data_IF_090334681354
#
_entry.id   IF_090334681354
#
_cell.length_a   1.000
_cell.length_b   1.000
_cell.length_c   1.000
_cell.angle_alpha   90.00
_cell.angle_beta   90.00
_cell.angle_gamma   90.00
#
_symmetry.space_group_name_H-M   'P 1'
#
loop_
_entity.id
_entity.type
_entity.pdbx_description
1 polymer ?
#
# COMPACT_ATOMS: atom_id res chain seq x y z
N UNK A 1 7.79 9.15 -10.02
CA UNK A 1 7.30 8.00 -9.80
C UNK A 1 5.61 7.75 -9.98
N UNK A 2 5.19 6.51 -10.31
CA UNK A 2 3.71 6.83 -10.81
C UNK A 2 2.96 5.41 -10.63
N UNK A 3 2.35 5.07 -9.26
CA UNK A 3 1.65 3.65 -9.05
C UNK A 3 0.59 3.42 -9.59
N UNK A 4 0.05 2.68 -10.17
CA UNK A 4 -1.19 1.93 -10.54
C UNK A 4 -2.36 1.83 -9.23
N UNK A 5 -3.60 1.97 -9.49
CA UNK A 5 -4.52 2.21 -8.25
C UNK A 5 -5.14 0.24 -8.32
N UNK A 6 -5.60 0.46 -7.33
CA UNK A 6 -7.03 -0.58 -6.86
C UNK A 6 -8.07 -0.49 -6.20
N UNK A 7 -8.68 -0.35 -6.47
CA UNK A 7 -10.56 0.45 -5.73
C UNK A 7 -11.19 -1.09 -5.06
N UNK A 8 -10.94 -1.38 -3.79
CA UNK A 8 -11.67 -2.33 -3.29
C UNK A 8 -13.28 -1.95 -2.06
N UNK A 9 -14.39 -2.51 -2.77
CA UNK A 9 -15.43 -2.11 -1.89
C UNK A 9 -15.84 -3.14 -0.71
N UNK A 10 -16.40 -3.01 0.14
CA UNK A 10 -15.92 -4.23 1.36
C UNK A 10 -17.05 -4.50 2.22
N UNK A 11 -17.03 -5.60 2.36
CA UNK A 11 -18.73 -6.01 3.12
C UNK A 11 -18.08 -7.80 3.91
N UNK A 12 -17.47 -7.61 4.98
CA UNK A 12 -17.41 -8.93 5.62
C UNK A 12 -15.84 -10.02 5.34
N UNK A 13 -15.23 -10.30 6.23
CA UNK A 13 -13.87 -11.11 5.82
C UNK A 13 -13.64 -10.68 4.48
N UNK A 14 -12.73 -9.61 4.49
CA UNK A 14 -11.50 -9.73 2.74
C UNK A 14 -10.93 -10.94 2.42
N UNK A 15 -10.80 -11.11 1.58
CA UNK A 15 -9.67 -11.60 0.77
C UNK A 15 -8.62 -10.66 1.05
N UNK A 16 -7.01 -11.12 1.38
CA UNK A 16 -5.52 -10.71 1.32
C UNK A 16 -5.54 -9.81 0.01
N UNK A 17 -5.68 -8.65 -0.54
CA UNK A 17 -5.69 -7.51 -1.33
C UNK A 17 -3.84 -7.83 -1.66
N UNK A 18 -2.89 -7.93 -2.47
CA UNK A 18 -1.93 -8.35 -3.21
C UNK A 18 -2.03 -6.62 -4.48
N UNK A 19 -1.23 -6.21 -3.90
CA UNK A 19 -0.12 -5.07 -5.16
C UNK A 19 0.97 -5.35 -5.25
N UNK A 20 1.14 -5.30 -6.43
CA UNK A 20 2.74 -5.21 -7.29
C UNK A 20 2.82 -3.33 -7.10
N UNK A 21 4.43 -3.37 -6.65
CA UNK A 21 4.88 -2.33 -6.43
C UNK A 21 5.95 -2.29 -7.39
N UNK A 22 6.03 -1.69 -8.66
CA UNK A 22 7.23 -1.86 -9.42
C UNK A 22 8.23 -0.23 -9.59
N UNK A 23 8.94 -0.36 -9.08
CA UNK A 23 10.09 0.60 -8.60
C UNK A 23 10.49 1.32 -10.27
N UNK A 24 10.19 2.56 -10.57
CA UNK A 24 11.03 3.31 -12.38
C UNK A 24 11.84 4.72 -11.67
N UNK A 25 12.85 4.92 -12.28
CA UNK A 25 13.36 5.95 -12.31
C UNK A 25 12.52 7.08 -12.98
N UNK A 26 12.65 8.76 -13.55
CA UNK A 26 12.06 9.67 -14.03
C UNK A 26 12.15 9.12 -15.75
N UNK A 27 12.59 8.16 -15.80
CA UNK A 27 12.49 7.67 -17.56
C UNK A 27 11.69 6.33 -17.54
N UNK A 28 11.57 5.60 -16.61
CA UNK A 28 10.85 4.27 -16.52
C UNK A 28 11.05 3.31 -16.37
N UNK A 29 12.74 3.36 -16.26
CA UNK A 29 13.39 2.09 -16.36
C UNK A 29 13.38 1.47 -15.09
N UNK A 30 13.63 0.18 -14.44
CA UNK A 30 13.81 -0.34 -13.38
C UNK A 30 14.41 0.15 -12.57
N UNK A 31 14.12 0.48 -11.18
CA UNK A 31 15.40 1.11 -10.26
C UNK A 31 15.74 -0.14 -9.59
N UNK A 32 17.27 -1.28 -9.62
CA UNK A 32 17.36 -2.19 -9.52
C UNK A 32 18.18 -2.43 -7.75
N UNK A 33 18.75 -1.19 -7.15
CA UNK A 33 19.00 -1.29 -5.50
C UNK A 33 17.78 -1.59 -4.76
N UNK A 34 18.35 -2.23 -3.81
CA UNK A 34 17.16 -2.48 -2.35
C UNK A 34 17.38 -0.82 -2.00
N UNK A 35 15.32 -0.67 -2.04
CA UNK A 35 15.21 0.57 -0.98
C UNK A 35 14.52 -0.34 0.00
N UNK A 36 14.20 0.86 1.25
CA UNK A 36 13.35 0.34 2.37
C UNK A 36 12.24 0.90 2.07
N UNK A 37 11.06 0.04 1.88
CA UNK A 37 9.86 0.10 1.29
C UNK A 37 9.04 -0.49 2.28
N UNK A 38 8.32 0.33 3.13
CA UNK A 38 7.22 0.44 3.90
C UNK A 38 5.73 0.78 3.53
N UNK A 39 4.90 0.00 4.12
CA UNK A 39 3.29 0.53 3.73
C UNK A 39 2.49 0.39 5.08
N UNK A 40 1.47 1.23 4.88
CA UNK A 40 0.42 0.97 6.38
C UNK A 40 -1.01 1.68 5.51
N UNK A 41 -1.37 0.77 6.61
CA UNK A 41 -3.26 0.97 6.07
C UNK A 41 -3.97 1.99 6.60
N UNK A 42 -4.73 2.50 6.22
CA UNK A 42 -5.65 3.69 7.00
C UNK A 42 -7.01 3.65 6.52
N UNK A 43 -7.90 3.39 7.85
CA UNK A 43 -9.40 2.96 7.26
C UNK A 43 -10.05 4.40 7.20
N UNK A 44 -10.53 4.97 6.34
CA UNK A 44 -11.41 6.22 5.64
C UNK A 44 -12.71 5.94 6.19
N UNK A 45 -12.92 6.97 7.20
CA UNK A 45 -14.61 6.92 7.33
C UNK A 45 -15.20 8.15 6.62
N UNK A 46 -16.15 7.77 5.82
CA UNK A 46 -16.59 8.70 5.03
C UNK A 46 -17.88 9.96 6.43
N UNK A 47 -17.84 8.83 7.16
CA UNK A 47 -18.95 9.17 7.97
C UNK A 47 -18.10 10.64 8.80
N UNK A 48 -17.61 10.74 9.14
CA UNK A 48 -16.29 11.41 10.60
C UNK A 48 -15.31 12.23 10.13
N UNK A 49 -15.28 12.08 8.74
CA UNK A 49 -13.80 12.70 8.23
C UNK A 49 -12.21 12.39 9.34
N UNK A 50 -12.54 11.36 10.16
CA UNK A 50 -11.50 10.89 10.49
C UNK A 50 -10.93 9.62 10.31
N UNK A 51 -9.00 10.06 10.71
CA UNK A 51 -8.40 9.46 10.35
C UNK A 51 -8.37 8.38 11.37
N UNK A 52 -8.20 7.89 11.81
CA UNK A 52 -7.99 6.84 13.12
C UNK A 52 -6.68 5.72 12.30
N UNK A 53 -5.13 5.97 12.53
CA UNK A 53 -4.21 5.10 12.31
C UNK A 53 -4.40 4.37 13.58
N UNK A 54 -5.17 2.72 12.86
CA UNK A 54 -4.81 1.87 13.88
C UNK A 54 -2.92 0.77 13.54
N UNK A 55 -2.02 1.11 14.79
CA UNK A 55 -0.95 1.00 14.80
C UNK A 55 -0.63 -0.59 14.84
N UNK A 56 -2.28 -1.45 15.07
CA UNK A 56 -1.87 -2.92 15.64
C UNK A 56 -2.71 -3.54 14.97
N UNK A 57 -3.64 -3.01 14.02
CA UNK A 57 -4.54 -4.16 12.92
C UNK A 57 -4.36 -4.64 11.50
N UNK A 58 -3.73 -3.33 11.30
CA UNK A 58 -2.94 -3.55 9.98
C UNK A 58 -2.06 -4.94 9.53
N UNK A 59 -2.98 -6.24 8.90
CA UNK A 59 -2.15 -7.11 8.43
C UNK A 59 -1.43 -6.85 6.82
N UNK A 60 -0.66 -6.24 6.89
CA UNK A 60 0.13 -5.42 5.82
C UNK A 60 2.04 -6.09 5.57
N UNK A 61 2.06 -6.61 4.54
CA UNK A 61 3.47 -7.37 4.62
C UNK A 61 3.51 -6.65 3.08
N UNK A 62 5.10 -6.31 2.92
CA UNK A 62 5.80 -5.87 1.99
C UNK A 62 7.17 -6.76 1.82
N UNK A 63 7.34 -7.46 0.64
CA UNK A 63 8.14 -8.03 0.42
C UNK A 63 8.72 -8.18 -1.04
N UNK A 64 10.37 -7.81 -1.02
CA UNK A 64 10.84 -7.91 -2.16
C UNK A 64 10.89 -9.47 -3.10
N UNK A 65 10.17 -9.02 -4.49
CA UNK A 65 9.98 -10.50 -5.15
C UNK A 65 10.91 -9.98 -6.45
N UNK A 66 11.58 -9.06 -6.57
CA UNK A 66 12.87 -9.05 -7.31
C UNK A 66 13.86 -7.65 -7.10
N UNK A 67 14.72 -7.54 -7.62
CA UNK A 67 15.62 -6.30 -7.17
C UNK A 67 14.70 -4.85 -7.59
N UNK A 68 13.84 -4.85 -8.20
CA UNK A 68 12.88 -3.14 -8.46
C UNK A 68 11.49 -3.63 -8.53
N UNK A 69 10.83 -4.53 -7.86
CA UNK A 69 9.65 -5.34 -7.36
C UNK A 69 9.23 -5.68 -6.01
N UNK A 70 7.90 -5.33 -5.57
CA UNK A 70 7.84 -5.80 -4.33
C UNK A 70 6.06 -5.64 -4.21
N UNK A 71 5.79 -6.85 -3.65
CA UNK A 71 4.60 -6.85 -2.99
C UNK A 71 4.16 -6.62 -2.34
N UNK A 72 2.80 -5.75 -1.96
CA UNK A 72 2.25 -5.32 -0.81
C UNK A 72 1.04 -5.91 -0.73
N UNK A 73 1.04 -6.60 0.49
CA UNK A 73 -0.03 -7.34 1.06
C UNK A 73 -0.99 -7.09 2.11
N UNK A 74 -2.28 -6.57 1.93
CA UNK A 74 -2.70 -6.18 2.94
C UNK A 74 -4.15 -6.91 3.50
N UNK A 75 -4.24 -6.85 4.53
CA UNK A 75 -6.06 -7.84 5.11
C UNK A 75 -7.14 -6.72 5.49
N UNK A 76 -7.86 -5.96 5.53
CA UNK A 76 -8.64 -5.30 6.01
C UNK A 76 -9.45 -5.85 7.13
N UNK A 77 -9.02 -5.39 8.50
CA UNK A 77 -9.68 -6.06 9.57
C UNK A 77 -11.65 -5.53 9.76
N UNK A 78 -11.32 -4.13 9.11
CA UNK A 78 -12.60 -3.37 9.53
C UNK A 78 -13.35 -3.43 8.31
N UNK A 79 -15.05 -3.11 8.37
CA UNK A 79 -15.46 -2.24 6.99
C UNK A 79 -15.38 -1.01 6.71
N UNK A 80 -15.11 -0.52 5.47
CA UNK A 80 -15.50 0.89 5.12
C UNK A 80 -13.81 1.27 3.86
N UNK A 81 -13.70 2.45 3.67
CA UNK A 81 -12.73 2.59 2.89
C UNK A 81 -11.65 2.70 3.32
N UNK A 82 -10.76 1.89 2.51
CA UNK A 82 -8.89 2.28 3.43
C UNK A 82 -8.08 2.77 2.42
N UNK A 83 -7.27 3.37 2.60
CA UNK A 83 -6.18 3.64 2.35
C UNK A 83 -4.92 3.06 2.77
N UNK A 84 -4.07 2.23 1.56
CA UNK A 84 -2.80 2.49 1.38
C UNK A 84 -1.46 3.19 1.46
N UNK A 85 -1.05 3.52 2.47
CA UNK A 85 0.13 4.38 2.29
C UNK A 85 1.55 3.72 2.10
N UNK A 86 1.91 3.97 0.76
CA UNK A 86 3.31 2.91 0.20
C UNK A 86 4.89 4.10 0.29
N UNK A 87 5.64 3.71 1.35
CA UNK A 87 6.55 4.87 1.01
C UNK A 87 7.93 3.96 0.53
N UNK A 88 8.95 4.94 0.13
CA UNK A 88 10.29 4.30 -0.57
C UNK A 88 11.27 5.14 -0.09
N UNK A 89 12.00 4.94 1.34
CA UNK A 89 13.30 5.61 1.89
C UNK A 89 12.63 6.77 2.22
N UNK A 90 11.57 6.43 3.09
CA UNK A 90 10.32 7.53 3.59
C UNK A 90 9.93 8.53 2.97
N UNK A 91 10.03 8.45 1.84
CA UNK A 91 8.97 9.35 1.10
C UNK A 91 7.45 8.48 0.59
N UNK A 92 6.48 8.81 0.62
CA UNK A 92 5.08 8.27 -0.08
C UNK A 92 5.41 8.46 -1.33
N UNK A 93 5.24 7.33 -2.07
CA UNK A 93 5.28 7.11 -3.68
C UNK A 93 3.92 7.93 -4.60
N UNK A 94 3.65 8.96 -5.33
CA UNK A 94 2.49 9.10 -6.07
C UNK A 94 2.07 7.98 -6.55
N UNK A 95 0.31 7.77 -6.16
CA UNK A 95 -0.10 6.38 -6.46
C UNK A 95 -0.99 5.86 -5.00
N UNK A 96 -0.41 6.02 -4.04
CA UNK A 96 -0.67 5.73 -2.70
C UNK A 96 -1.93 6.53 -2.05
#
# INVERSE_FOLDING_TARGET
>A
MSGQWTWSNISHSQPTTHVLVQLTDSSGRPYSLPLNVTAQLELVSKATRTTTRWPNESRVSVTMTSPSQYEVSYTPVSRGQHKLHVQVNDKEINGS
#
